data_IF_583995048535
#
_entry.id   IF_583995048535
#
_cell.length_a   1.000
_cell.length_b   1.000
_cell.length_c   1.000
_cell.angle_alpha   90.00
_cell.angle_beta   90.00
_cell.angle_gamma   90.00
#
_symmetry.space_group_name_H-M   'P 1'
#
loop_
_entity.id
_entity.type
_entity.pdbx_description
1 polymer ?
#
# COMPACT_ATOMS: atom_id res chain seq x y z
N UNK A 1 -3.12 -32.61 -14.88
CA UNK A 1 -1.71 -31.85 -14.74
C UNK A 1 -2.16 -30.43 -15.52
N UNK A 2 -3.32 -30.24 -16.47
CA UNK A 2 -3.51 -29.17 -17.28
C UNK A 2 -4.54 -28.07 -16.12
N UNK A 3 -5.47 -28.45 -15.11
CA UNK A 3 -5.97 -27.62 -14.20
C UNK A 3 -4.78 -27.52 -13.04
N UNK A 4 -4.44 -27.75 -12.63
CA UNK A 4 -2.93 -27.10 -11.79
C UNK A 4 -2.12 -26.18 -12.24
N UNK A 5 -1.80 -26.21 -13.61
CA UNK A 5 -1.15 -25.35 -14.34
C UNK A 5 -1.77 -24.17 -14.63
N UNK A 6 -3.17 -24.10 -15.05
CA UNK A 6 -4.26 -23.12 -15.12
C UNK A 6 -4.31 -22.20 -13.74
N UNK A 7 -4.49 -22.95 -12.75
CA UNK A 7 -4.78 -22.32 -11.69
C UNK A 7 -3.58 -21.82 -10.50
N UNK A 8 -2.31 -22.24 -11.11
CA UNK A 8 -1.20 -21.08 -10.68
C UNK A 8 -0.99 -20.22 -11.43
N UNK A 9 -1.32 -20.13 -12.63
CA UNK A 9 -1.19 -19.24 -13.67
C UNK A 9 -2.31 -17.83 -13.15
N UNK A 10 -2.94 -18.49 -12.72
CA UNK A 10 -4.55 -17.42 -12.60
C UNK A 10 -4.21 -17.12 -10.82
N UNK A 11 -3.61 -17.57 -10.32
CA UNK A 11 -3.28 -17.04 -9.04
C UNK A 11 -2.02 -16.12 -8.93
N UNK A 12 -0.86 -16.51 -10.14
CA UNK A 12 0.30 -15.59 -10.38
C UNK A 12 -0.44 -14.57 -11.32
N UNK A 13 -1.55 -14.29 -12.28
CA UNK A 13 -2.01 -13.16 -12.48
C UNK A 13 -2.72 -12.59 -11.71
N UNK A 14 -3.24 -12.80 -10.61
CA UNK A 14 -3.73 -11.96 -9.02
C UNK A 14 -2.69 -11.02 -8.64
N UNK A 15 -1.53 -12.41 -8.13
CA UNK A 15 -0.38 -11.46 -7.71
C UNK A 15 -0.07 -10.47 -7.80
N UNK A 16 -0.05 -10.31 -9.33
CA UNK A 16 0.43 -9.38 -10.17
C UNK A 16 -0.34 -8.46 -10.18
N UNK A 17 -1.19 -8.44 -10.06
CA UNK A 17 -2.45 -7.33 -10.36
C UNK A 17 -2.29 -6.69 -8.80
N UNK A 18 -2.33 -7.78 -7.89
CA UNK A 18 -1.53 -6.79 -5.98
C UNK A 18 -0.93 -6.03 -6.27
N UNK A 19 0.38 -6.88 -6.49
CA UNK A 19 1.79 -6.16 -6.49
C UNK A 19 1.55 -4.57 -7.35
N UNK A 20 1.26 -4.18 -8.18
CA UNK A 20 1.09 -3.28 -8.96
C UNK A 20 -0.19 -2.16 -8.78
N UNK A 21 -1.26 -2.69 -7.94
CA UNK A 21 -2.07 -2.13 -7.23
C UNK A 21 -1.54 -1.66 -6.30
N UNK A 22 -0.56 -2.05 -5.16
CA UNK A 22 -0.45 -1.38 -4.09
C UNK A 22 0.76 -0.52 -4.39
N UNK A 23 1.44 -0.91 -5.43
CA UNK A 23 2.44 0.19 -5.40
C UNK A 23 1.92 1.58 -6.03
N UNK A 24 1.07 1.25 -6.81
CA UNK A 24 0.19 2.80 -7.55
C UNK A 24 -0.32 3.05 -6.19
N UNK A 25 -1.25 2.64 -5.43
CA UNK A 25 -1.82 2.54 -4.53
C UNK A 25 -0.84 4.21 -3.19
N UNK A 26 0.31 3.40 -2.74
CA UNK A 26 1.16 3.60 -2.03
C UNK A 26 1.61 5.05 -2.29
N UNK A 27 1.64 5.13 -3.68
CA UNK A 27 2.37 6.97 -4.49
C UNK A 27 1.13 7.63 -4.37
N UNK A 28 -0.65 7.30 -4.61
CA UNK A 28 -1.23 7.95 -4.07
C UNK A 28 -1.81 7.90 -2.48
N UNK A 29 -1.81 7.30 -2.07
CA UNK A 29 -2.00 7.65 -0.59
C UNK A 29 -1.27 8.40 -0.28
N UNK A 30 -0.12 8.52 -0.22
CA UNK A 30 1.23 9.70 0.48
C UNK A 30 0.86 10.62 -0.31
N UNK A 31 0.77 10.52 -1.38
CA UNK A 31 0.46 12.20 -1.96
C UNK A 31 -0.84 12.71 -1.27
N UNK A 32 -1.89 12.20 -1.38
CA UNK A 32 -3.34 12.42 -0.84
C UNK A 32 -3.17 12.99 0.77
N UNK A 33 -2.08 11.84 1.24
CA UNK A 33 -1.85 12.25 2.81
C UNK A 33 -0.97 13.76 2.83
N UNK A 34 -0.06 13.43 2.63
CA UNK A 34 0.77 15.19 2.39
C UNK A 34 -0.17 16.08 1.94
N UNK A 35 -1.14 16.16 0.89
CA UNK A 35 -1.65 17.13 0.74
C UNK A 35 -2.61 18.08 1.49
N UNK A 36 -3.16 16.65 2.43
CA UNK A 36 -4.31 16.69 3.59
C UNK A 36 -3.38 17.33 4.77
N UNK A 37 -2.30 17.42 5.34
CA UNK A 37 -1.11 18.04 6.28
C UNK A 37 0.01 18.57 5.21
N UNK A 38 -0.33 19.91 4.66
CA UNK A 38 0.46 20.69 4.02
C UNK A 38 1.07 21.39 4.99
N UNK A 39 0.83 21.70 6.17
CA UNK A 39 1.68 22.37 6.94
C UNK A 39 2.42 21.85 7.78
N UNK A 40 2.85 20.10 7.95
CA UNK A 40 3.60 19.85 8.36
C UNK A 40 4.37 18.62 7.41
N UNK A 41 5.42 18.75 7.75
CA UNK A 41 6.86 17.84 6.80
C UNK A 41 6.87 16.56 7.12
N UNK A 42 6.19 15.24 7.69
CA UNK A 42 6.03 14.47 8.12
C UNK A 42 7.00 13.44 8.06
N UNK A 43 8.10 13.43 6.71
CA UNK A 43 9.21 13.20 6.32
C UNK A 43 10.32 13.52 7.22
N UNK A 44 10.23 14.91 7.46
CA UNK A 44 11.00 15.77 8.32
C UNK A 44 11.06 14.87 9.50
N UNK A 45 9.74 15.36 10.56
CA UNK A 45 9.71 14.55 11.56
C UNK A 45 9.71 13.21 11.87
N UNK A 46 9.63 12.30 11.03
CA UNK A 46 10.26 11.14 11.35
C UNK A 46 11.35 11.20 11.56
N UNK A 47 12.87 12.34 10.39
CA UNK A 47 13.97 11.80 10.12
C UNK A 47 14.39 12.06 11.92
N UNK A 48 13.44 13.75 12.30
CA UNK A 48 14.05 14.03 13.41
C UNK A 48 13.77 12.77 14.25
N UNK A 49 13.21 11.74 14.44
CA UNK A 49 13.20 10.82 15.48
C UNK A 49 11.82 11.16 16.10
N UNK A 50 10.47 11.67 15.62
CA UNK A 50 8.52 11.75 15.85
C UNK A 50 8.39 10.38 15.72
N UNK A 51 8.48 9.50 16.63
CA UNK A 51 7.58 7.88 16.83
C UNK A 51 6.67 8.11 16.34
N UNK A 52 5.65 9.42 16.95
CA UNK A 52 4.32 9.07 16.76
C UNK A 52 4.14 9.57 15.31
N UNK A 53 4.41 10.20 15.11
CA UNK A 53 4.16 10.58 13.26
C UNK A 53 4.54 9.80 12.81
N UNK A 54 6.04 8.76 12.82
CA UNK A 54 6.20 7.90 11.76
C UNK A 54 5.13 6.44 12.35
N UNK A 55 4.22 6.32 13.20
CA UNK A 55 3.58 5.42 13.47
C UNK A 55 1.78 5.87 12.75
N UNK A 56 1.97 6.92 12.79
CA UNK A 56 0.68 7.43 11.78
C UNK A 56 0.96 6.95 10.43
N UNK A 57 2.03 7.43 10.09
CA UNK A 57 2.36 7.36 8.59
C UNK A 57 2.49 5.61 8.11
N UNK A 58 2.95 4.70 8.88
CA UNK A 58 2.92 3.36 8.92
C UNK A 58 1.47 2.90 9.21
N UNK A 59 0.44 3.32 10.03
CA UNK A 59 -0.72 3.22 9.85
C UNK A 59 -1.55 2.99 8.77
N UNK A 60 -0.77 4.17 7.74
CA UNK A 60 -1.42 4.83 6.85
C UNK A 60 -1.19 3.76 5.73
N UNK A 61 0.17 3.21 5.58
CA UNK A 61 0.72 2.04 4.73
C UNK A 61 -0.32 1.36 5.14
N UNK A 62 -0.31 0.65 6.31
CA UNK A 62 -0.75 -0.54 6.67
C UNK A 62 -2.24 -0.41 6.30
N UNK A 63 -3.19 0.17 6.44
CA UNK A 63 -4.40 0.14 5.80
C UNK A 63 -4.55 0.39 5.14
N UNK A 64 -4.02 1.24 3.89
CA UNK A 64 -3.81 0.65 2.48
C UNK A 64 -3.63 -0.72 1.83
N UNK A 65 -3.16 -1.57 2.78
CA UNK A 65 -2.23 -3.07 2.35
C UNK A 65 -3.65 -3.42 2.35
N UNK A 66 -4.81 -3.14 3.64
CA UNK A 66 -5.74 -4.05 4.01
C UNK A 66 -7.02 -3.82 2.75
N UNK A 67 -6.80 -2.59 2.41
CA UNK A 67 -8.19 -1.79 1.45
C UNK A 67 -7.31 -2.76 0.04
N UNK A 68 -5.81 -2.75 -0.17
CA UNK A 68 -5.73 -3.55 -1.88
C UNK A 68 -5.86 -4.87 -1.56
N UNK A 69 -5.54 -5.54 -0.75
CA UNK A 69 -6.05 -7.03 -0.67
C UNK A 69 -7.46 -6.82 -0.28
N UNK A 70 -8.34 -6.45 0.07
CA UNK A 70 -9.86 -6.90 0.26
C UNK A 70 -10.61 -6.72 -0.98
N UNK A 71 -9.68 -5.62 -2.17
CA UNK A 71 -10.43 -5.46 -3.43
C UNK A 71 -9.82 -6.77 -4.38
N UNK A 72 -8.64 -6.82 -4.27
CA UNK A 72 -7.79 -7.82 -4.83
C UNK A 72 -8.16 -9.59 -5.02
N UNK A 73 -9.03 -9.45 -3.65
CA UNK A 73 -8.83 -11.11 -3.55
C UNK A 73 -10.95 -11.11 -4.10
N UNK A 74 -10.37 -12.58 -5.28
CA UNK A 74 -11.82 -12.49 -5.60
C UNK A 74 -13.02 -13.42 -4.68
#
# INVERSE_FOLDING_TARGET
>A
MNEVLEAYAITFGWALVGSISMGMGIIITLKMFDMSTRDVDEWALVKEGNIPVAIILGAVIMSLGIVVSAAIRP
#
